data_IF_312844752625
#
_entry.id   IF_312844752625
#
_cell.length_a   1.000
_cell.length_b   1.000
_cell.length_c   1.000
_cell.angle_alpha   90.00
_cell.angle_beta   90.00
_cell.angle_gamma   90.00
#
_symmetry.space_group_name_H-M   'P 1'
#
loop_
_entity.id
_entity.type
_entity.pdbx_description
1 polymer ?
#
# COMPACT_ATOMS: atom_id res chain seq x y z
N UNK A 1 26.08 -1.50 -22.34
CA UNK A 1 24.92 0.03 -22.84
C UNK A 1 24.25 -0.18 -21.66
N UNK A 2 24.48 1.01 -20.46
CA UNK A 2 23.69 1.09 -19.11
C UNK A 2 22.37 1.31 -19.49
N UNK A 3 21.52 0.68 -19.09
CA UNK A 3 20.21 1.17 -19.23
C UNK A 3 19.44 1.53 -17.84
N UNK A 4 19.23 2.73 -17.91
CA UNK A 4 18.96 3.69 -16.62
C UNK A 4 17.68 2.54 -15.85
N UNK A 5 18.06 2.46 -14.36
CA UNK A 5 17.24 1.93 -13.48
C UNK A 5 15.73 2.67 -13.75
N UNK A 6 14.77 1.97 -13.83
CA UNK A 6 13.49 2.70 -13.71
C UNK A 6 13.31 2.89 -12.15
N UNK A 7 13.47 4.58 -11.98
CA UNK A 7 13.29 5.26 -10.75
C UNK A 7 11.63 4.78 -10.54
N UNK A 8 10.93 3.99 -10.24
CA UNK A 8 9.50 3.67 -9.29
C UNK A 8 9.99 4.83 -8.61
N UNK A 9 9.09 5.94 -8.95
CA UNK A 9 8.32 7.14 -7.69
C UNK A 9 7.75 6.42 -7.02
N UNK A 10 8.45 6.31 -5.84
CA UNK A 10 6.98 6.68 -4.51
C UNK A 10 5.94 7.78 -5.40
N UNK A 11 4.58 7.31 -5.47
CA UNK A 11 3.61 8.57 -5.61
C UNK A 11 3.30 8.55 -4.03
N UNK A 12 3.88 9.97 -4.11
CA UNK A 12 2.98 10.57 -2.59
C UNK A 12 2.47 10.04 -1.65
N UNK A 13 2.94 10.34 -0.53
CA UNK A 13 2.55 9.97 1.00
C UNK A 13 1.43 10.84 1.49
N UNK A 14 0.67 11.64 0.75
CA UNK A 14 -0.35 12.75 0.48
C UNK A 14 -1.83 12.33 0.23
N UNK A 15 -1.61 10.79 -0.60
CA UNK A 15 -3.37 10.59 -1.03
C UNK A 15 -4.19 9.16 -0.42
N UNK A 16 -3.25 8.50 0.61
CA UNK A 16 -3.50 7.20 0.85
C UNK A 16 -4.93 7.30 2.18
N UNK A 17 -4.52 8.33 2.90
CA UNK A 17 -5.88 8.15 3.93
C UNK A 17 -7.09 8.16 3.61
N UNK A 18 -7.40 9.48 2.72
CA UNK A 18 -8.43 9.47 2.36
C UNK A 18 -9.47 8.71 1.14
N UNK A 19 -8.47 7.44 0.38
CA UNK A 19 -9.19 6.92 -0.07
C UNK A 19 -9.41 5.12 0.46
N UNK A 20 -9.02 4.74 1.65
CA UNK A 20 -9.05 3.84 2.36
C UNK A 20 -10.26 4.24 3.27
N UNK A 21 -10.98 5.06 3.52
CA UNK A 21 -11.89 5.26 4.16
C UNK A 21 -13.10 5.70 4.28
N UNK A 22 -13.11 5.61 2.73
CA UNK A 22 -14.26 5.87 1.80
C UNK A 22 -15.33 4.43 2.12
N UNK A 23 -15.07 3.53 1.22
CA UNK A 23 -15.83 2.49 1.29
C UNK A 23 -16.70 2.15 2.95
N UNK A 24 -15.74 2.26 3.94
CA UNK A 24 -16.41 1.62 5.36
C UNK A 24 -17.65 2.63 5.68
N UNK A 25 -17.18 4.07 5.49
CA UNK A 25 -18.08 5.18 6.00
C UNK A 25 -19.05 5.42 4.85
N UNK A 26 -19.30 5.07 3.66
CA UNK A 26 -20.10 5.04 2.98
C UNK A 26 -21.18 4.13 2.98
N UNK A 27 -21.77 2.94 3.99
CA UNK A 27 -22.58 2.60 4.26
C UNK A 27 -23.34 3.91 5.32
N UNK A 28 -24.63 4.18 4.96
CA UNK A 28 -25.59 4.72 5.66
C UNK A 28 -26.21 4.55 7.22
N UNK A 29 -25.87 4.74 7.82
CA UNK A 29 -26.33 4.49 9.15
C UNK A 29 -28.02 4.52 9.27
N UNK A 30 -28.30 4.06 9.58
CA UNK A 30 -30.15 3.75 9.44
C UNK A 30 -30.47 4.22 10.46
N UNK A 31 -30.18 5.03 11.29
CA UNK A 31 -30.58 5.94 12.17
C UNK A 31 -29.95 7.53 11.51
N UNK A 32 -30.56 8.54 10.58
CA UNK A 32 -30.54 9.43 10.60
C UNK A 32 -30.53 10.53 9.56
N UNK A 33 -30.69 9.76 8.07
CA UNK A 33 -31.50 10.47 7.30
C UNK A 33 -32.36 11.57 7.30
N UNK A 34 -32.69 11.74 8.31
CA UNK A 34 -34.11 12.72 8.56
C UNK A 34 -33.67 13.68 9.81
N UNK A 35 -32.49 14.87 9.23
CA UNK A 35 -32.72 16.37 9.64
C UNK A 35 -31.77 17.45 8.78
N UNK A 36 -32.58 17.97 7.64
CA UNK A 36 -31.30 19.47 7.55
C UNK A 36 -31.03 19.36 6.54
N UNK A 37 -31.63 19.99 4.90
CA UNK A 37 -31.51 20.67 4.12
C UNK A 37 -30.67 20.25 3.10
N UNK A 38 -31.04 20.65 1.39
CA UNK A 38 -31.02 19.98 0.51
C UNK A 38 -28.94 20.09 -0.48
N UNK A 39 -28.27 19.60 0.56
CA UNK A 39 -26.99 20.31 0.72
C UNK A 39 -26.22 18.75 0.00
N UNK A 40 -24.84 18.83 -0.72
CA UNK A 40 -24.58 17.74 -0.74
C UNK A 40 -23.52 17.23 0.20
N UNK A 41 -23.90 15.90 0.35
CA UNK A 41 -22.65 14.86 1.43
C UNK A 41 -21.52 15.40 1.21
N UNK A 42 -20.79 15.67 2.37
CA UNK A 42 -19.64 16.14 2.30
C UNK A 42 -18.62 15.39 2.03
N UNK A 43 -18.88 13.86 2.38
CA UNK A 43 -17.28 12.79 1.72
C UNK A 43 -17.84 12.93 0.39
N UNK A 44 -18.95 12.92 -0.77
CA UNK A 44 -18.91 13.20 -1.66
C UNK A 44 -18.15 14.26 -1.85
N UNK A 45 -18.19 15.46 -1.73
CA UNK A 45 -17.61 16.36 -2.00
C UNK A 45 -15.92 16.30 -2.12
N UNK A 46 -15.77 15.65 -0.71
CA UNK A 46 -14.37 15.05 -0.44
C UNK A 46 -13.87 14.47 -1.52
N UNK A 47 -14.23 13.39 -2.08
CA UNK A 47 -13.66 12.43 -3.27
C UNK A 47 -13.83 12.98 -4.26
N UNK A 48 -14.36 14.27 -5.04
CA UNK A 48 -14.22 15.26 -6.27
C UNK A 48 -12.93 15.93 -5.86
N UNK A 49 -12.06 15.68 -4.45
CA UNK A 49 -11.11 16.73 -4.32
C UNK A 49 -11.28 18.16 -3.78
N UNK A 50 -12.88 18.55 -3.43
CA UNK A 50 -13.04 19.68 -3.17
C UNK A 50 -13.15 19.95 -1.32
N UNK A 51 -11.74 19.94 -0.97
CA UNK A 51 -11.36 19.85 0.54
C UNK A 51 -12.22 21.33 1.05
N UNK A 52 -11.78 22.51 0.53
CA UNK A 52 -12.35 23.22 1.54
C UNK A 52 -13.91 23.66 1.54
N UNK A 53 -14.67 22.84 0.69
CA UNK A 53 -15.86 23.03 0.65
C UNK A 53 -16.63 21.92 1.66
N UNK A 54 -15.77 20.63 1.40
CA UNK A 54 -15.74 19.84 2.59
C UNK A 54 -15.31 19.80 4.09
N UNK A 55 -14.02 20.34 3.74
CA UNK A 55 -14.06 20.85 5.18
C UNK A 55 -14.82 21.96 6.45
N UNK A 56 -15.54 23.13 5.43
CA UNK A 56 -16.42 24.26 6.17
C UNK A 56 -17.46 22.81 6.47
N UNK A 57 -17.95 21.92 5.87
CA UNK A 57 -19.02 21.00 6.12
C UNK A 57 -19.09 20.27 7.09
N UNK A 58 -17.48 19.72 7.23
CA UNK A 58 -17.34 18.64 8.67
C UNK A 58 -17.00 19.23 9.66
N UNK A 59 -16.55 20.67 9.44
CA UNK A 59 -16.09 21.34 10.39
C UNK A 59 -18.02 22.17 11.14
N UNK A 60 -18.73 21.88 10.57
CA UNK A 60 -19.90 22.65 11.05
C UNK A 60 -20.70 21.66 11.97
N UNK A 61 -20.45 20.56 11.05
CA UNK A 61 -21.09 19.20 11.62
C UNK A 61 -20.61 18.98 12.99
N UNK A 62 -19.18 18.70 13.27
CA UNK A 62 -18.64 18.22 14.18
C UNK A 62 -18.96 19.15 15.21
N UNK A 63 -18.98 20.72 14.96
CA UNK A 63 -19.44 21.96 16.14
C UNK A 63 -20.69 21.74 16.58
N UNK A 64 -21.72 21.38 15.59
CA UNK A 64 -22.90 21.07 16.13
C UNK A 64 -23.39 19.88 17.01
N UNK A 65 -22.49 18.33 16.59
CA UNK A 65 -22.91 17.37 16.98
C UNK A 65 -21.07 16.78 17.72
N UNK A 66 -20.23 17.25 18.60
CA UNK A 66 -18.67 16.97 18.62
C UNK A 66 -19.00 15.18 19.22
N UNK A 67 -19.75 14.66 19.47
CA UNK A 67 -19.91 13.28 19.59
C UNK A 67 -20.20 12.76 18.78
N UNK A 68 -20.52 13.12 17.39
CA UNK A 68 -20.40 12.17 16.46
C UNK A 68 -19.30 12.20 15.66
N UNK A 69 -18.95 10.64 15.85
CA UNK A 69 -17.80 9.86 15.68
C UNK A 69 -17.40 10.28 13.76
N UNK A 70 -18.47 9.97 12.91
CA UNK A 70 -18.29 10.04 11.57
C UNK A 70 -18.31 11.72 11.61
N UNK A 71 -18.75 12.51 11.55
CA UNK A 71 -18.29 14.16 11.36
C UNK A 71 -17.09 14.44 12.02
N UNK A 72 -16.68 13.66 13.68
CA UNK A 72 -15.04 14.29 13.98
C UNK A 72 -14.24 13.19 12.87
N UNK A 73 -14.14 12.28 12.96
CA UNK A 73 -13.32 11.57 11.64
C UNK A 73 -13.76 12.09 10.33
N UNK A 74 -14.46 12.71 9.80
CA UNK A 74 -14.44 13.54 8.95
C UNK A 74 -13.66 15.00 8.76
N UNK A 75 -14.01 15.80 9.95
CA UNK A 75 -12.96 17.16 10.23
C UNK A 75 -11.90 16.69 10.28
N UNK A 76 -11.02 15.31 11.15
CA UNK A 76 -10.02 15.18 10.98
C UNK A 76 -9.67 15.25 9.78
N UNK A 77 -9.89 14.33 9.18
CA UNK A 77 -9.45 14.42 8.07
C UNK A 77 -9.04 15.13 7.12
N UNK A 78 -10.12 16.86 6.95
CA UNK A 78 -10.02 17.69 6.19
C UNK A 78 -8.82 18.69 6.98
N UNK A 79 -8.50 18.63 8.07
CA UNK A 79 -7.63 19.33 8.73
C UNK A 79 -5.80 18.85 8.28
N UNK A 80 -5.82 17.26 7.95
CA UNK A 80 -4.87 17.36 6.99
C UNK A 80 -4.74 17.41 5.96
N UNK A 81 -5.33 18.18 4.54
CA UNK A 81 -5.43 18.61 3.71
C UNK A 81 -5.61 20.43 3.59
N UNK A 82 -6.36 21.07 4.37
CA UNK A 82 -6.26 21.94 4.67
C UNK A 82 -5.20 22.72 4.71
N UNK A 83 -5.09 23.81 3.63
CA UNK A 83 -4.07 25.12 3.32
C UNK A 83 -4.41 26.20 4.39
N UNK A 84 -3.15 26.53 4.93
CA UNK A 84 -1.68 26.18 4.94
C UNK A 84 -1.88 24.93 5.69
N UNK A 85 -0.86 23.71 5.42
CA UNK A 85 -0.86 22.50 6.27
C UNK A 85 0.36 22.59 7.48
N UNK A 86 -0.27 22.76 8.55
CA UNK A 86 0.07 23.16 9.88
C UNK A 86 0.55 22.03 10.60
N UNK A 87 1.70 21.85 11.49
CA UNK A 87 1.45 21.31 12.85
C UNK A 87 0.52 21.75 13.57
N UNK A 88 0.15 22.60 13.84
CA UNK A 88 -1.10 22.55 14.77
C UNK A 88 -2.67 21.87 13.88
N UNK A 89 -2.33 22.34 12.70
CA UNK A 89 -3.55 21.24 12.19
C UNK A 89 -3.78 19.57 12.08
N UNK A 90 -2.33 19.14 12.58
CA UNK A 90 -1.87 17.86 12.21
C UNK A 90 -1.85 17.57 14.04
N UNK A 91 -1.55 17.96 14.80
CA UNK A 91 -1.42 17.70 15.82
C UNK A 91 -3.13 17.71 16.63
N UNK A 92 -3.76 19.07 15.71
CA UNK A 92 -5.47 18.44 16.10
C UNK A 92 -6.03 17.33 15.58
N UNK A 93 -5.97 17.10 14.42
CA UNK A 93 -6.29 15.88 13.77
C UNK A 93 -6.06 14.69 14.58
N UNK A 94 -5.19 14.28 15.04
CA UNK A 94 -4.41 13.28 15.73
C UNK A 94 -5.34 12.99 17.11
N UNK A 95 -5.48 14.52 17.96
CA UNK A 95 -6.31 14.51 18.96
C UNK A 95 -7.42 13.77 19.01
N UNK A 96 -8.35 14.24 17.76
CA UNK A 96 -9.55 14.48 17.80
C UNK A 96 -9.65 12.83 17.48
N UNK A 97 -8.94 12.39 16.76
CA UNK A 97 -8.92 10.52 16.42
C UNK A 97 -8.56 9.73 17.47
N UNK A 98 -7.60 10.54 18.39
CA UNK A 98 -7.93 9.48 19.39
C UNK A 98 -9.00 9.64 20.41
N UNK A 99 -9.04 10.72 20.98
CA UNK A 99 -10.38 11.43 21.97
C UNK A 99 -11.71 10.24 21.32
N UNK A 100 -12.07 10.17 19.84
CA UNK A 100 -12.92 9.37 19.00
C UNK A 100 -12.77 7.72 19.41
N UNK A 101 -11.33 7.33 19.28
CA UNK A 101 -11.44 6.23 19.46
C UNK A 101 -11.77 5.88 20.58
N UNK A 102 -11.30 6.20 22.25
CA UNK A 102 -11.14 6.09 23.32
C UNK A 102 -12.99 6.44 23.70
N UNK A 103 -13.60 7.15 23.66
CA UNK A 103 -14.92 7.13 23.58
C UNK A 103 -15.67 6.00 23.24
N UNK A 104 -15.00 5.38 21.94
CA UNK A 104 -16.49 4.81 20.82
C UNK A 104 -15.79 3.15 21.86
N UNK A 105 -16.74 2.37 21.78
CA UNK A 105 -16.58 1.20 22.34
C UNK A 105 -16.03 -0.12 21.78
N UNK A 106 -15.15 -0.94 22.29
CA UNK A 106 -13.65 -1.65 22.33
C UNK A 106 -13.86 -2.18 20.32
N UNK A 107 -15.33 -2.65 20.42
CA UNK A 107 -15.17 -3.29 18.92
C UNK A 107 -16.22 -2.59 18.07
N UNK A 108 -16.38 -1.12 17.89
CA UNK A 108 -16.97 -0.54 16.47
C UNK A 108 -15.75 -0.52 15.90
N UNK A 109 -16.73 0.08 14.59
CA UNK A 109 -15.52 0.21 13.22
C UNK A 109 -14.72 1.63 13.32
N UNK A 110 -15.39 2.63 14.25
CA UNK A 110 -14.95 3.57 14.72
C UNK A 110 -13.90 4.16 15.03
N UNK A 111 -13.75 2.80 15.78
CA UNK A 111 -12.81 3.08 17.09
C UNK A 111 -11.56 2.70 16.02
N UNK A 112 -11.53 1.10 15.22
CA UNK A 112 -10.64 0.84 14.18
C UNK A 112 -10.11 2.04 13.30
N UNK A 113 -10.72 2.09 12.66
CA UNK A 113 -10.49 3.27 11.75
C UNK A 113 -10.04 4.51 12.35
N UNK A 114 -10.35 5.02 13.80
CA UNK A 114 -9.13 6.47 14.77
C UNK A 114 -8.24 6.03 14.54
N UNK A 115 -8.01 4.65 15.24
CA UNK A 115 -6.99 4.04 15.65
C UNK A 115 -6.02 3.74 14.79
N UNK A 116 -6.26 3.28 13.86
CA UNK A 116 -5.53 3.11 12.09
C UNK A 116 -5.14 4.42 11.35
N UNK A 117 -6.20 5.42 11.39
CA UNK A 117 -5.71 6.99 11.01
C UNK A 117 -4.56 7.89 11.60
N UNK A 118 -4.82 7.74 13.42
CA UNK A 118 -3.98 8.25 14.09
C UNK A 118 -2.51 7.54 14.08
N UNK A 119 -2.52 6.42 13.64
CA UNK A 119 -1.21 5.98 13.53
C UNK A 119 -0.44 5.99 11.91
N UNK A 120 -1.58 6.29 10.94
CA UNK A 120 -1.06 6.86 9.81
C UNK A 120 0.14 8.28 9.76
N UNK A 121 -0.94 9.09 11.24
CA UNK A 121 -0.73 10.88 10.99
C UNK A 121 0.56 10.88 11.73
N UNK A 122 1.32 9.65 12.44
CA UNK A 122 2.46 9.63 13.06
C UNK A 122 3.48 9.03 11.99
N UNK A 123 2.99 8.34 11.32
CA UNK A 123 4.02 7.31 10.15
C UNK A 123 4.54 8.61 9.23
N UNK A 124 3.36 9.70 8.62
CA UNK A 124 4.15 10.35 7.91
C UNK A 124 3.60 11.83 7.57
N UNK A 125 2.49 12.02 8.25
CA UNK A 125 2.26 14.00 8.26
C UNK A 125 2.69 14.40 9.25
N UNK A 126 3.64 14.10 10.48
CA UNK A 126 4.29 15.11 11.63
C UNK A 126 5.72 15.20 11.07
N UNK A 127 5.96 16.24 11.42
CA UNK A 127 7.53 16.96 11.26
C UNK A 127 8.01 17.06 12.68
N UNK A 128 9.01 16.39 13.01
CA UNK A 128 9.65 15.16 12.35
C UNK A 128 8.30 14.12 12.64
N UNK A 129 8.52 12.89 11.67
CA UNK A 129 7.88 11.89 11.80
C UNK A 129 8.02 10.89 13.12
N UNK A 130 6.86 9.98 13.40
CA UNK A 130 6.91 9.51 14.65
C UNK A 130 6.99 8.02 14.30
N UNK A 131 7.75 7.39 13.78
CA UNK A 131 7.71 5.94 13.33
C UNK A 131 7.60 4.54 14.52
N UNK A 132 7.96 4.91 15.71
CA UNK A 132 7.98 3.96 16.93
C UNK A 132 6.74 3.95 17.29
N UNK A 133 5.76 5.33 17.40
CA UNK A 133 4.58 5.57 17.91
C UNK A 133 3.82 4.74 16.96
N UNK A 134 3.88 4.92 15.32
CA UNK A 134 2.96 3.97 14.25
C UNK A 134 3.20 2.72 14.28
N UNK A 135 4.49 1.66 14.59
CA UNK A 135 4.58 0.83 15.10
C UNK A 135 3.72 0.21 16.17
N UNK A 136 3.83 1.07 17.31
CA UNK A 136 3.40 0.74 18.05
C UNK A 136 1.66 0.77 18.35
N UNK A 137 0.82 1.27 17.66
CA UNK A 137 0.00 1.49 17.22
C UNK A 137 -0.51 0.23 16.19
N UNK A 138 0.18 0.03 15.23
CA UNK A 138 -0.02 -0.76 14.51
C UNK A 138 -0.22 -2.60 14.52
N UNK A 139 0.82 -2.30 15.39
CA UNK A 139 1.49 -3.61 16.24
C UNK A 139 -0.22 -4.06 17.29
N UNK A 140 -0.57 -3.46 17.95
CA UNK A 140 -1.78 -3.17 18.77
C UNK A 140 -3.25 -3.68 18.00
N UNK A 141 -3.41 -2.87 16.46
CA UNK A 141 -4.33 -3.25 15.73
C UNK A 141 -4.19 -4.87 15.41
N UNK A 142 -3.45 -5.34 14.61
CA UNK A 142 -3.10 -6.11 14.02
C UNK A 142 -3.14 -7.33 15.67
N UNK A 143 -2.77 -7.17 16.92
CA UNK A 143 -3.09 -7.93 18.12
C UNK A 143 -4.30 -7.88 18.65
N UNK A 144 -5.06 -6.92 18.26
CA UNK A 144 -6.21 -6.63 19.32
C UNK A 144 -7.45 -7.18 17.89
N UNK A 145 -7.31 -7.12 16.97
CA UNK A 145 -8.68 -7.24 15.76
C UNK A 145 -8.15 -8.10 14.53
N UNK A 146 -7.35 -9.75 15.15
CA UNK A 146 -7.21 -10.29 13.59
C UNK A 146 -8.16 -10.79 13.08
N UNK A 147 -8.33 -10.11 11.73
CA UNK A 147 -9.09 -10.58 10.42
C UNK A 147 -10.11 -9.37 10.49
N UNK A 148 -9.63 -8.13 11.16
CA UNK A 148 -10.40 -6.86 9.92
C UNK A 148 -9.32 -6.44 9.04
N UNK A 149 -9.87 -5.74 8.50
CA UNK A 149 -9.37 -5.02 6.83
C UNK A 149 -8.71 -4.46 7.51
N UNK A 150 -8.92 -3.56 8.41
CA UNK A 150 -8.01 -1.95 8.79
C UNK A 150 -6.68 -2.85 9.36
N UNK A 151 -6.53 -3.62 10.27
CA UNK A 151 -5.79 -4.44 10.90
C UNK A 151 -4.75 -5.45 9.90
N UNK A 152 -5.33 -6.49 8.66
CA UNK A 152 -4.66 -6.32 7.87
C UNK A 152 -3.78 -5.23 6.93
N UNK A 153 -4.57 -4.09 6.89
CA UNK A 153 -3.87 -2.87 6.52
C UNK A 153 -2.81 -2.27 7.39
N UNK A 154 -3.03 -2.45 8.67
CA UNK A 154 -2.00 -1.87 9.40
C UNK A 154 -0.70 -2.85 9.78
N UNK A 155 -0.62 -4.03 9.40
CA UNK A 155 0.28 -5.00 8.92
C UNK A 155 1.28 -4.34 7.44
N UNK A 156 -0.14 -4.20 6.73
CA UNK A 156 1.25 -3.68 5.09
C UNK A 156 2.25 -2.47 5.49
N UNK A 157 1.30 -1.95 6.39
CA UNK A 157 1.35 -0.40 6.93
C UNK A 157 3.60 -0.63 7.91
N UNK A 158 3.45 -1.69 8.91
CA UNK A 158 4.29 -2.33 9.35
C UNK A 158 5.43 -2.98 8.72
N UNK A 159 4.78 -3.80 7.62
CA UNK A 159 5.93 -4.43 6.76
C UNK A 159 6.74 -3.41 5.88
N UNK A 160 6.18 -2.57 5.55
CA UNK A 160 7.01 -1.24 4.63
C UNK A 160 7.81 -0.60 5.60
N UNK A 161 7.80 -0.34 6.97
CA UNK A 161 8.22 0.40 8.19
C UNK A 161 9.64 -0.60 8.43
N UNK A 162 9.43 -1.94 8.62
CA UNK A 162 10.68 -2.77 9.07
C UNK A 162 10.89 -2.97 7.51
N UNK A 163 10.94 -2.52 6.30
CA UNK A 163 11.86 -2.93 5.41
C UNK A 163 11.89 -1.74 4.47
N UNK A 164 11.77 -0.57 5.12
CA UNK A 164 12.20 0.29 4.14
C UNK A 164 12.20 1.66 4.90
N UNK A 165 12.00 1.57 6.51
CA UNK A 165 11.98 2.50 7.29
C UNK A 165 13.58 3.29 7.64
N UNK A 166 13.75 4.98 8.16
CA UNK A 166 14.87 4.99 8.41
C UNK A 166 15.76 4.37 9.45
N UNK A 167 17.14 4.09 9.73
CA UNK A 167 17.79 3.48 10.21
C UNK A 167 17.81 3.94 11.67
N UNK A 168 17.26 3.23 12.65
CA UNK A 168 17.24 4.25 14.24
C UNK A 168 18.32 3.06 15.34
N UNK A 169 19.36 3.83 15.23
CA UNK A 169 20.57 3.42 15.89
C UNK A 169 20.26 3.30 17.67
N UNK A 170 19.25 3.45 18.06
CA UNK A 170 18.88 3.90 19.48
C UNK A 170 18.17 3.27 19.68
N UNK A 171 17.13 2.40 19.13
CA UNK A 171 15.96 1.94 19.57
C UNK A 171 15.43 0.33 19.22
N UNK A 172 15.42 -0.67 19.54
CA UNK A 172 15.49 -2.48 19.27
C UNK A 172 13.92 -2.18 18.65
N UNK A 173 12.83 -1.30 18.41
CA UNK A 173 11.63 -1.67 18.03
C UNK A 173 11.53 -0.91 16.51
N UNK A 174 11.99 -1.61 15.55
CA UNK A 174 11.21 -1.96 14.11
C UNK A 174 11.57 -0.87 12.99
N UNK A 175 12.65 -0.26 13.32
CA UNK A 175 13.03 0.73 11.90
C UNK A 175 14.26 0.05 11.26
N UNK A 176 15.11 0.33 11.89
CA UNK A 176 16.73 -0.46 11.52
C UNK A 176 17.81 -0.81 12.24
N UNK A 177 17.73 -1.76 13.53
CA UNK A 177 18.57 -2.62 13.56
C UNK A 177 18.60 -4.07 13.65
N UNK A 178 17.67 -4.10 13.08
CA UNK A 178 17.03 -5.65 12.58
C UNK A 178 17.73 -6.21 11.13
N UNK A 179 18.76 -7.53 11.05
CA UNK A 179 19.05 -8.11 10.57
C UNK A 179 17.96 -8.62 9.34
N UNK A 180 18.81 -8.50 7.87
CA UNK A 180 17.74 -8.53 6.70
C UNK A 180 16.84 -10.05 7.19
N UNK A 181 17.19 -10.63 7.99
CA UNK A 181 16.57 -12.32 7.94
C UNK A 181 15.71 -11.63 9.20
N UNK A 182 16.09 -11.28 9.98
CA UNK A 182 14.89 -10.62 11.02
C UNK A 182 13.91 -9.92 10.21
N UNK A 183 14.09 -9.34 9.34
CA UNK A 183 12.84 -8.12 8.95
C UNK A 183 12.45 -9.49 7.51
N UNK A 184 12.70 -10.19 7.11
CA UNK A 184 12.16 -11.08 6.45
C UNK A 184 10.78 -12.09 7.60
N UNK A 185 11.38 -12.25 8.12
CA UNK A 185 10.79 -13.55 9.55
C UNK A 185 9.54 -12.59 9.98
N UNK A 186 9.66 -11.46 10.12
CA UNK A 186 8.84 -10.48 10.97
C UNK A 186 7.66 -10.18 9.64
N UNK A 187 8.04 -10.06 8.54
CA UNK A 187 6.68 -9.51 7.93
C UNK A 187 6.64 -11.17 7.29
N UNK A 188 7.19 -12.14 6.83
CA UNK A 188 6.18 -13.49 6.89
C UNK A 188 5.55 -13.80 8.05
N UNK A 189 5.75 -13.43 9.01
CA UNK A 189 4.61 -13.94 10.15
C UNK A 189 3.38 -13.03 9.64
N UNK A 190 3.47 -11.22 9.49
CA UNK A 190 2.66 -10.46 9.07
C UNK A 190 1.53 -10.97 8.26
N UNK A 191 2.04 -11.92 7.40
CA UNK A 191 1.68 -12.52 5.99
C UNK A 191 0.68 -13.70 6.71
N UNK A 192 1.56 -14.59 7.40
CA UNK A 192 0.79 -15.84 8.16
C UNK A 192 -0.57 -15.24 8.21
N UNK A 193 -0.63 -14.09 9.69
CA UNK A 193 -1.96 -13.68 10.33
C UNK A 193 -2.47 -12.80 9.23
N UNK A 194 -2.15 -11.91 8.07
CA UNK A 194 -3.00 -11.76 7.24
C UNK A 194 -4.67 -12.52 6.50
N UNK A 195 -5.73 -12.02 6.73
CA UNK A 195 -6.78 -12.71 6.44
C UNK A 195 -7.27 -12.60 4.87
N UNK A 196 -7.32 -10.83 4.41
CA UNK A 196 -8.07 -10.25 3.38
C UNK A 196 -6.60 -10.27 2.07
N UNK A 197 -7.37 -10.45 0.77
CA UNK A 197 -6.66 -10.99 -0.24
C UNK A 197 -5.88 -9.82 -0.55
N UNK A 198 -6.15 -8.70 -0.16
CA UNK A 198 -5.42 -7.23 -1.25
C UNK A 198 -4.12 -6.91 0.24
N UNK A 199 -4.38 -7.18 1.22
CA UNK A 199 -3.13 -6.97 1.82
C UNK A 199 -2.74 -8.16 2.03
N UNK A 200 -3.10 -9.20 1.90
CA UNK A 200 -1.78 -11.29 1.43
C UNK A 200 -0.87 -10.36 -0.02
N UNK A 201 -1.54 -9.89 -0.71
CA UNK A 201 -0.69 -9.36 -2.12
C UNK A 201 -0.15 -8.41 -1.67
N UNK A 202 -0.17 -7.08 -0.91
CA UNK A 202 0.75 -5.95 -0.97
C UNK A 202 1.55 -6.79 0.14
N UNK A 203 1.56 -8.20 1.30
CA UNK A 203 2.56 -7.77 1.96
C UNK A 203 3.72 -8.99 1.12
N UNK A 204 3.22 -10.16 0.26
CA UNK A 204 3.99 -10.08 -0.77
C UNK A 204 5.20 -9.31 -1.52
N UNK A 205 4.03 -8.68 -1.90
CA UNK A 205 5.06 -7.47 -2.67
C UNK A 205 6.16 -6.81 -1.88
N UNK A 206 5.80 -6.38 -1.05
CA UNK A 206 6.88 -6.12 -0.02
C UNK A 206 8.15 -7.04 0.41
N UNK A 207 7.69 -8.38 0.19
CA UNK A 207 8.89 -9.06 1.02
C UNK A 207 9.56 -8.99 0.00
N UNK A 208 9.11 -9.28 -1.73
CA UNK A 208 9.55 -9.26 -3.28
C UNK A 208 10.46 -8.46 -2.77
N UNK A 209 10.15 -6.75 -2.88
CA UNK A 209 11.03 -5.62 -3.16
C UNK A 209 12.18 -5.47 -2.29
N UNK A 210 11.92 -6.41 -0.96
CA UNK A 210 13.05 -6.01 0.57
C UNK A 210 13.76 -7.19 -0.25
N UNK A 211 13.57 -8.43 -0.46
CA UNK A 211 14.38 -9.47 -1.24
C UNK A 211 15.27 -8.97 -1.86
N UNK A 212 14.39 -8.29 -3.17
CA UNK A 212 15.37 -7.69 -4.19
C UNK A 212 16.51 -6.40 -4.19
N UNK A 213 15.70 -5.73 -3.38
CA UNK A 213 16.87 -4.42 -3.02
C UNK A 213 17.72 -4.41 -1.93
N UNK A 214 17.11 -5.42 -0.68
CA UNK A 214 18.05 -4.96 0.08
C UNK A 214 18.94 -6.15 -0.26
N UNK A 215 18.49 -7.52 -0.04
CA UNK A 215 19.34 -8.97 -0.32
C UNK A 215 19.92 -9.07 -0.91
N UNK A 216 19.59 -8.80 -2.42
CA UNK A 216 20.04 -8.90 -3.84
C UNK A 216 19.73 -10.47 -4.13
N UNK A 217 18.48 -11.09 -3.74
CA UNK A 217 18.07 -12.30 -3.79
C UNK A 217 17.06 -12.81 -4.73
N UNK A 218 17.53 -12.72 -5.87
CA UNK A 218 16.41 -12.54 -7.15
C UNK A 218 15.44 -13.51 -6.94
N UNK A 219 15.58 -15.19 -7.01
CA UNK A 219 14.96 -15.83 -6.78
C UNK A 219 13.39 -16.14 -5.80
N UNK A 220 13.90 -15.66 -4.09
CA UNK A 220 12.75 -15.00 -3.28
C UNK A 220 11.79 -14.18 -4.01
N UNK A 221 12.55 -12.44 -4.48
CA UNK A 221 11.75 -12.20 -4.55
C UNK A 221 10.52 -12.49 -5.93
N UNK A 222 11.24 -13.13 -7.18
CA UNK A 222 10.18 -13.81 -8.08
C UNK A 222 9.21 -15.23 -7.70
N UNK A 223 9.64 -15.55 -6.29
CA UNK A 223 8.47 -16.33 -5.84
C UNK A 223 7.64 -15.61 -5.07
N UNK A 224 8.22 -14.75 -4.53
CA UNK A 224 6.71 -13.47 -3.64
C UNK A 224 5.91 -12.48 -4.62
N UNK A 225 6.72 -12.31 -5.76
CA UNK A 225 5.79 -12.03 -6.89
C UNK A 225 4.65 -12.46 -7.69
N UNK A 226 5.05 -14.23 -7.78
CA UNK A 226 4.50 -15.01 -8.67
C UNK A 226 2.86 -15.54 -7.24
N UNK A 227 3.27 -14.85 -6.12
CA UNK A 227 2.30 -15.35 -4.87
C UNK A 227 1.14 -14.46 -5.08
N UNK A 228 2.22 -12.99 -5.28
CA UNK A 228 1.19 -11.20 -5.60
C UNK A 228 0.37 -11.45 -6.49
N UNK A 229 0.84 -12.27 -7.47
CA UNK A 229 0.14 -11.93 -9.21
C UNK A 229 -1.09 -13.30 -9.18
N UNK A 230 -0.83 -14.10 -8.35
CA UNK A 230 -1.69 -15.38 -8.02
C UNK A 230 -3.32 -14.78 -7.42
N UNK A 231 -2.88 -13.67 -6.74
CA UNK A 231 -3.87 -12.78 -6.09
C UNK A 231 -4.70 -12.06 -6.96
N UNK A 232 -6.70 -12.44 -7.10
CA UNK A 232 -6.68 -11.26 -8.19
C UNK A 232 -6.64 -10.03 -7.47
N UNK A 233 -7.03 -8.68 -8.56
CA UNK A 233 -6.94 -7.41 -8.37
C UNK A 233 -8.29 -7.16 -9.08
N UNK A 234 -8.68 -5.69 -8.53
CA UNK A 234 -10.10 -5.12 -9.08
C UNK A 234 -9.12 -4.04 -10.19
N UNK A 235 -8.25 -4.03 -10.60
CA UNK A 235 -7.42 -2.48 -11.17
C UNK A 235 -6.58 -3.41 -12.16
N UNK A 236 -7.10 -3.66 -13.02
CA UNK A 236 -5.52 -4.43 -14.01
C UNK A 236 -4.40 -3.68 -14.33
N UNK A 237 -3.90 -2.50 -14.47
CA UNK A 237 -3.19 -2.09 -14.08
C UNK A 237 -2.00 -2.18 -12.97
N UNK A 238 -2.71 -2.44 -11.68
CA UNK A 238 -1.42 -3.07 -10.45
C UNK A 238 -1.28 -4.70 -10.99
N UNK A 239 -1.93 -5.72 -11.56
CA UNK A 239 -0.92 -6.96 -12.39
C UNK A 239 0.17 -6.10 -13.51
N UNK A 240 -0.16 -5.13 -14.28
CA UNK A 240 0.99 -4.71 -14.92
C UNK A 240 2.06 -4.43 -14.72
N UNK A 241 2.91 -3.64 -12.92
CA UNK A 241 3.66 -3.39 -13.05
C UNK A 241 4.48 -4.87 -11.96
N UNK A 242 3.21 -5.88 -11.72
CA UNK A 242 3.75 -6.95 -11.15
C UNK A 242 4.77 -7.75 -12.85
N UNK A 243 4.11 -7.97 -13.84
CA UNK A 243 4.66 -8.67 -14.94
C UNK A 243 5.61 -8.12 -15.77
N UNK A 244 5.32 -6.97 -15.23
CA UNK A 244 6.96 -5.92 -15.71
C UNK A 244 8.15 -6.41 -15.00
N UNK A 245 7.63 -6.35 -13.65
CA UNK A 245 8.87 -6.49 -12.53
C UNK A 245 9.21 -8.35 -12.70
N UNK A 246 8.21 -9.17 -12.89
CA UNK A 246 8.49 -10.80 -12.53
C UNK A 246 9.45 -10.66 -13.59
N UNK A 247 9.28 -10.27 -15.10
CA UNK A 247 9.69 -10.86 -16.42
C UNK A 247 11.07 -9.98 -16.41
N UNK A 248 11.47 -9.15 -15.71
CA UNK A 248 12.68 -7.96 -15.38
C UNK A 248 13.55 -8.92 -14.42
N UNK A 249 13.16 -9.68 -13.62
CA UNK A 249 13.54 -10.25 -12.93
C UNK A 249 14.06 -11.89 -13.64
N UNK A 250 13.24 -12.53 -13.97
CA UNK A 250 13.53 -13.63 -14.95
C UNK A 250 14.40 -13.38 -15.57
N UNK A 251 14.22 -12.66 -16.37
CA UNK A 251 15.71 -12.42 -17.82
C UNK A 251 17.11 -11.82 -17.14
N UNK A 252 16.51 -11.36 -15.90
CA UNK A 252 18.40 -11.22 -15.51
C UNK A 252 18.92 -12.64 -14.90
N UNK A 253 18.17 -13.94 -14.14
CA UNK A 253 18.79 -15.20 -13.51
C UNK A 253 18.34 -15.61 -15.04
N UNK A 254 18.38 -15.47 -16.49
CA UNK A 254 18.43 -16.38 -17.49
C UNK A 254 17.29 -16.89 -17.72
N UNK A 255 16.25 -17.41 -17.17
CA UNK A 255 14.86 -17.71 -17.23
C UNK A 255 13.59 -16.67 -18.36
N UNK A 256 14.07 -17.37 -19.55
CA UNK A 256 13.92 -16.76 -20.70
C UNK A 256 12.20 -17.38 -20.74
N UNK A 257 11.62 -18.12 -20.15
CA UNK A 257 10.44 -19.12 -20.47
C UNK A 257 10.13 -17.71 -19.51
N UNK A 258 10.10 -17.74 -18.00
CA UNK A 258 9.37 -17.09 -17.56
C UNK A 258 9.54 -16.10 -17.78
N UNK A 259 10.36 -14.97 -18.00
CA UNK A 259 10.94 -13.50 -18.42
C UNK A 259 9.67 -13.42 -20.04
N UNK A 260 9.15 -14.27 -21.07
CA UNK A 260 8.33 -14.16 -22.11
C UNK A 260 7.37 -14.31 -21.31
N UNK A 261 6.50 -15.09 -20.84
CA UNK A 261 5.52 -15.43 -20.31
C UNK A 261 5.14 -13.93 -19.43
N UNK A 262 5.31 -13.42 -18.51
CA UNK A 262 4.90 -12.20 -18.02
C UNK A 262 4.83 -10.88 -18.78
N UNK A 263 6.07 -10.76 -19.94
CA UNK A 263 5.83 -9.97 -20.72
C UNK A 263 5.27 -9.82 -22.01
N UNK A 264 4.84 -10.86 -22.20
CA UNK A 264 3.56 -11.56 -22.78
C UNK A 264 2.04 -11.26 -22.41
N UNK A 265 1.89 -11.38 -21.09
CA UNK A 265 0.78 -11.30 -20.00
C UNK A 265 0.32 -9.16 -20.09
N UNK A 266 1.63 -8.56 -19.48
CA UNK A 266 1.17 -7.62 -19.48
C UNK A 266 1.16 -6.82 -20.90
N UNK A 267 1.83 -7.07 -22.59
CA UNK A 267 1.01 -6.39 -22.94
C UNK A 267 0.03 -6.78 -23.87
N UNK A 268 -0.23 -7.50 -23.83
CA UNK A 268 -1.72 -8.15 -24.08
C UNK A 268 -2.56 -6.99 -23.08
N UNK A 269 -2.55 -7.46 -21.77
CA UNK A 269 -3.34 -6.39 -20.64
C UNK A 269 -3.55 -4.94 -21.41
N UNK A 270 -2.38 -4.70 -21.75
CA UNK A 270 -2.02 -2.67 -21.80
C UNK A 270 -1.64 -2.71 -22.82
N UNK A 271 -2.14 -3.13 -24.21
CA UNK A 271 -1.97 -2.33 -25.37
C UNK A 271 -1.70 -0.83 -26.20
N UNK A 272 -2.12 0.05 -25.31
CA UNK A 272 -2.08 1.58 -25.25
C UNK A 272 -0.71 1.80 -24.44
N UNK A 273 -0.61 1.21 -23.21
CA UNK A 273 0.45 1.54 -22.84
C UNK A 273 1.85 2.07 -23.56
N UNK A 274 2.58 3.24 -23.33
CA UNK A 274 3.83 3.19 -24.16
C UNK A 274 4.77 2.24 -24.28
N UNK A 275 4.93 1.78 -22.77
CA UNK A 275 6.39 1.01 -22.87
C UNK A 275 6.01 -0.82 -23.65
N UNK A 276 4.38 -1.39 -23.76
CA UNK A 276 4.31 -2.07 -24.65
C UNK A 276 4.87 -2.11 -25.63
N UNK A 277 5.69 -1.33 -26.40
CA UNK A 277 6.48 -1.42 -27.92
C UNK A 277 8.01 -2.25 -27.29
N UNK A 278 8.29 -1.66 -26.10
CA UNK A 278 9.35 -1.79 -25.22
C UNK A 278 9.83 -3.71 -25.21
N UNK A 279 8.38 -3.78 -24.84
CA UNK A 279 7.94 -5.10 -24.17
C UNK A 279 8.30 -6.50 -25.16
N UNK A 280 7.16 -5.66 -26.24
CA UNK A 280 7.44 -6.74 -27.70
C UNK A 280 8.74 -6.98 -28.31
N UNK A 281 9.59 -6.03 -28.40
CA UNK A 281 11.15 -6.13 -28.77
C UNK A 281 11.59 -7.14 -27.60
N UNK A 282 11.51 -6.82 -26.53
CA UNK A 282 12.28 -7.77 -25.07
C UNK A 282 11.84 -9.24 -25.70
N UNK A 283 10.71 -9.44 -25.78
CA UNK A 283 9.87 -10.53 -25.81
C UNK A 283 10.59 -11.25 -27.48
N UNK A 284 10.73 -10.36 -28.38
CA UNK A 284 10.89 -11.35 -29.96
C UNK A 284 12.45 -11.61 -29.95
N UNK A 285 13.55 -10.45 -29.14
CA UNK A 285 14.71 -10.72 -28.26
C UNK A 285 14.81 -12.29 -27.59
N UNK A 286 14.13 -12.33 -26.55
CA UNK A 286 14.21 -13.79 -26.10
C UNK A 286 13.74 -14.87 -26.61
N UNK A 287 12.70 -15.18 -27.37
CA UNK A 287 12.60 -15.95 -28.54
C UNK A 287 13.27 -16.07 -29.22
N UNK A 288 14.35 -15.04 -29.84
CA UNK A 288 15.41 -15.58 -31.19
C UNK A 288 16.49 -16.21 -30.45
N UNK A 289 17.02 -15.48 -29.08
CA UNK A 289 17.86 -16.07 -28.64
C UNK A 289 17.72 -17.55 -28.45
N UNK A 290 16.69 -18.33 -27.22
CA UNK A 290 16.21 -19.34 -27.20
C UNK A 290 16.10 -20.28 -28.38
N UNK A 291 15.85 -19.99 -29.53
CA UNK A 291 16.10 -20.43 -30.70
C UNK A 291 17.50 -20.82 -31.44
N UNK A 292 18.09 -19.78 -31.43
CA UNK A 292 18.99 -20.27 -31.49
C UNK A 292 20.62 -21.18 -30.76
N UNK A 293 19.99 -20.66 -29.16
CA UNK A 293 20.68 -21.58 -28.58
C UNK A 293 20.27 -23.38 -28.52
N UNK A 294 18.75 -23.54 -29.13
CA UNK A 294 18.25 -24.69 -29.14
C UNK A 294 18.67 -25.57 -30.74
N UNK A 295 19.07 -24.51 -31.84
CA UNK A 295 19.45 -24.88 -33.02
C UNK A 295 21.47 -25.24 -32.85
N UNK A 296 22.05 -24.65 -32.20
CA UNK A 296 23.75 -24.87 -32.07
C UNK A 296 23.75 -26.24 -31.26
N UNK A 297 23.09 -26.43 -30.57
CA UNK A 297 23.34 -27.60 -29.74
C UNK A 297 22.75 -29.08 -30.62
N UNK A 298 22.45 -28.96 -31.96
CA UNK A 298 22.38 -29.92 -32.75
C UNK A 298 23.86 -29.97 -33.95
N UNK A 299 25.08 -30.50 -33.17
CA UNK A 299 26.02 -30.51 -33.94
C UNK A 299 25.98 -31.82 -34.37
N UNK A 300 25.91 -32.46 -36.02
CA UNK A 300 26.18 -33.42 -36.46
C UNK A 300 27.33 -34.14 -36.14
N UNK A 301 26.95 -35.76 -35.32
CA UNK A 301 27.91 -36.43 -35.18
C UNK A 301 28.51 -36.83 -36.90
N UNK A 302 29.83 -36.29 -37.35
CA UNK A 302 30.70 -36.45 -38.22
C UNK A 302 30.58 -38.09 -38.49
N UNK A 303 30.45 -38.58 -39.51
CA UNK A 303 30.44 -40.07 -39.62
C UNK A 303 32.04 -40.59 -39.77
#
# INVERSE_FOLDING_TARGET
MNIPAPRLLLPCAALSAIILAAPALSAPSAAGEKNGGDGENPWSIALRLDYATADARFAQMHAAAPDDARATIGYACTLLVRQPRTEGNIGKARALLMHTAEAASTETEERILCRYLAARIDQDHRSPARPDDAVTAYENLVRDYPGHELADQAAVQLALIFAFGPPQPDKPSGAAAASPDDVVARIEELLAGARHAEARRELHIVLARFHWQARQAVAPAIAHLLAARRIPCEKPFRDAELDLMIGSLAQREGDAELAVAHYEAFAEANRRDPRTGTVRRLVAGLKAASAQAASGHKTPARP
#
